data_IF_779558095420
#
_entry.id   IF_779558095420
#
_cell.length_a   1.000
_cell.length_b   1.000
_cell.length_c   1.000
_cell.angle_alpha   90.00
_cell.angle_beta   90.00
_cell.angle_gamma   90.00
#
_symmetry.space_group_name_H-M   'P 1'
#
loop_
_entity.id
_entity.type
_entity.pdbx_description
1 polymer ?
#
# COMPACT_ATOMS: atom_id res chain seq x y z
N UNK A 1 -10.30 20.04 12.11
CA UNK A 1 -8.67 20.73 13.04
C UNK A 1 -7.91 20.76 11.62
N UNK A 2 -8.19 22.11 10.95
CA UNK A 2 -6.85 21.80 10.05
C UNK A 2 -4.95 21.93 10.56
N UNK A 3 -4.75 20.28 10.13
CA UNK A 3 -3.47 20.02 10.27
C UNK A 3 -2.77 20.34 9.45
N UNK A 4 -3.00 20.76 8.20
CA UNK A 4 -2.18 20.74 7.10
C UNK A 4 -1.49 22.59 7.27
N UNK A 5 -0.26 22.70 8.30
CA UNK A 5 0.20 23.70 8.59
C UNK A 5 1.10 23.87 7.32
N UNK A 6 1.82 25.22 7.30
CA UNK A 6 3.28 25.53 6.27
C UNK A 6 3.80 24.96 6.74
N UNK A 7 4.36 24.60 7.73
CA UNK A 7 5.40 23.73 8.20
C UNK A 7 5.10 22.26 7.77
N UNK A 8 4.23 21.65 7.70
CA UNK A 8 4.48 20.20 6.90
C UNK A 8 4.05 20.15 5.59
N UNK A 9 3.99 20.87 5.08
CA UNK A 9 3.88 20.91 3.56
C UNK A 9 5.32 21.07 3.02
N UNK A 10 5.87 22.13 4.20
CA UNK A 10 7.51 22.33 3.85
C UNK A 10 8.71 20.88 3.96
N UNK A 11 8.17 20.28 5.13
CA UNK A 11 8.46 19.06 5.23
C UNK A 11 8.16 17.81 3.74
N UNK A 12 7.01 18.13 3.55
CA UNK A 12 6.80 17.19 2.28
C UNK A 12 7.76 17.80 0.96
N UNK A 13 7.70 19.13 0.79
CA UNK A 13 8.44 19.28 -0.12
C UNK A 13 10.13 18.74 -0.04
N UNK A 14 10.72 18.54 1.25
CA UNK A 14 12.04 18.11 1.55
C UNK A 14 12.00 16.79 1.24
N UNK A 15 11.12 15.88 1.76
CA UNK A 15 10.92 14.31 1.31
C UNK A 15 11.00 13.99 -0.27
N UNK A 16 9.97 15.18 -0.70
CA UNK A 16 10.22 15.06 -2.37
C UNK A 16 11.28 15.12 -2.88
N UNK A 17 11.89 16.05 -2.66
CA UNK A 17 13.00 16.75 -3.19
C UNK A 17 13.87 15.77 -3.17
N UNK A 18 14.20 14.76 -1.98
CA UNK A 18 15.12 13.67 -1.65
C UNK A 18 14.97 12.42 -2.72
N UNK A 19 13.45 12.17 -2.38
CA UNK A 19 13.01 11.19 -3.30
C UNK A 19 13.48 11.15 -4.56
N UNK A 20 13.26 12.54 -5.18
CA UNK A 20 13.70 12.89 -6.66
C UNK A 20 15.00 12.54 -6.52
N UNK A 21 16.08 13.14 -5.63
CA UNK A 21 17.13 12.87 -6.19
C UNK A 21 17.87 11.23 -6.15
N UNK A 22 17.22 10.71 -5.08
CA UNK A 22 16.90 9.20 -5.46
C UNK A 22 16.69 8.51 -6.25
N UNK A 23 15.92 8.71 -6.79
CA UNK A 23 14.85 8.30 -7.58
C UNK A 23 14.32 7.18 -6.96
N UNK A 24 13.58 7.33 -5.94
CA UNK A 24 13.35 6.67 -4.75
C UNK A 24 11.20 7.45 -5.01
N UNK A 25 10.32 6.23 -5.26
CA UNK A 25 9.01 6.66 -4.82
C UNK A 25 8.86 6.59 -3.58
N UNK A 26 8.01 7.55 -3.38
CA UNK A 26 7.32 7.46 -1.22
C UNK A 26 6.32 6.86 -0.70
N UNK A 27 6.73 6.07 0.21
CA UNK A 27 5.44 5.12 0.93
C UNK A 27 5.25 5.81 2.04
N UNK A 28 3.81 6.19 2.27
CA UNK A 28 3.13 6.17 3.64
C UNK A 28 2.12 5.21 4.36
N UNK A 29 3.02 5.12 5.76
CA UNK A 29 2.62 3.61 6.15
C UNK A 29 0.97 4.10 6.76
N UNK A 30 0.43 5.20 6.90
CA UNK A 30 -0.64 5.69 7.57
C UNK A 30 -2.19 5.34 6.35
N UNK A 31 -1.44 5.43 5.41
CA UNK A 31 -2.23 5.79 4.21
C UNK A 31 -1.90 4.02 3.35
N UNK A 32 -0.52 3.73 3.51
CA UNK A 32 -0.65 2.00 2.86
C UNK A 32 -0.60 2.29 1.24
N UNK A 33 -0.03 4.15 0.79
CA UNK A 33 -0.28 4.61 -0.42
C UNK A 33 1.42 4.81 -0.87
N UNK A 34 2.03 4.48 -1.95
CA UNK A 34 2.48 5.33 -3.02
C UNK A 34 2.40 6.36 -3.64
N UNK A 35 3.74 7.50 -3.20
CA UNK A 35 3.21 8.60 -3.90
C UNK A 35 4.75 8.97 -5.12
N UNK A 36 3.98 9.52 -5.63
CA UNK A 36 5.34 10.16 -6.68
C UNK A 36 5.82 11.42 -6.42
N UNK A 37 6.75 12.26 -6.31
CA UNK A 37 7.21 13.43 -5.28
C UNK A 37 6.76 14.32 -5.58
N UNK A 38 6.02 14.25 -6.23
CA UNK A 38 5.04 15.81 -6.94
C UNK A 38 3.62 15.20 -6.45
N UNK A 39 2.89 14.00 -6.70
CA UNK A 39 1.85 13.61 -5.81
C UNK A 39 1.90 14.05 -4.45
N UNK A 40 2.93 13.71 -3.78
CA UNK A 40 3.34 13.46 -2.12
C UNK A 40 3.12 15.32 -1.58
N UNK A 41 4.22 15.88 -2.98
CA UNK A 41 3.83 17.50 -2.33
C UNK A 41 2.16 17.87 -2.20
N UNK A 42 1.70 17.75 -3.17
CA UNK A 42 0.14 18.14 -3.39
C UNK A 42 -0.67 17.13 -2.42
N UNK A 43 0.05 16.13 -1.70
CA UNK A 43 -0.96 15.80 -0.74
C UNK A 43 -0.80 16.37 0.49
N UNK A 44 -2.49 15.75 1.11
CA UNK A 44 -2.54 16.19 2.37
C UNK A 44 -2.41 15.36 3.74
N UNK A 45 -1.11 14.67 3.49
CA UNK A 45 -0.39 13.84 4.11
C UNK A 45 0.49 14.57 5.59
N UNK A 46 0.35 13.85 6.20
CA UNK A 46 0.87 14.85 7.57
C UNK A 46 1.82 13.99 7.57
N UNK A 47 3.37 14.87 7.44
CA UNK A 47 4.45 14.03 7.90
C UNK A 47 4.30 13.75 9.67
N UNK A 48 4.83 12.44 10.55
CA UNK A 48 5.08 12.39 11.54
C UNK A 48 6.76 12.43 11.51
N UNK A 49 7.01 12.86 12.74
CA UNK A 49 8.89 13.55 13.03
C UNK A 49 8.86 13.18 14.14
N UNK A 50 9.63 11.67 14.46
CA UNK A 50 10.43 11.33 15.70
C UNK A 50 11.40 11.35 15.52
N UNK A 51 12.16 12.00 16.31
CA UNK A 51 13.61 12.32 16.98
C UNK A 51 14.38 11.07 17.85
N UNK A 52 15.37 10.51 17.47
CA UNK A 52 15.93 9.35 17.63
C UNK A 52 17.22 10.16 18.44
N UNK A 53 17.58 10.30 19.58
CA UNK A 53 18.87 11.26 20.38
C UNK A 53 18.77 12.55 19.66
N UNK A 54 19.75 12.89 18.11
CA UNK A 54 20.36 13.84 16.86
C UNK A 54 19.30 14.11 15.71
N UNK A 55 19.05 12.84 15.34
CA UNK A 55 18.45 12.83 14.28
C UNK A 55 16.99 12.56 13.98
N UNK A 56 16.53 12.97 12.92
CA UNK A 56 14.97 13.21 12.81
C UNK A 56 15.00 12.34 11.62
N UNK A 57 13.55 11.12 12.08
CA UNK A 57 13.38 10.74 10.88
C UNK A 57 12.27 10.65 10.92
N UNK A 58 11.59 10.56 9.69
CA UNK A 58 10.13 10.64 9.05
C UNK A 58 9.42 9.20 9.56
N UNK A 59 8.32 9.37 10.43
CA UNK A 59 8.00 7.71 11.69
C UNK A 59 7.30 7.22 10.44
N UNK A 60 6.42 8.18 9.65
CA UNK A 60 5.04 7.28 8.55
C UNK A 60 5.67 7.18 7.27
N UNK A 61 6.95 7.63 7.29
CA UNK A 61 7.03 7.81 5.64
C UNK A 61 8.65 7.14 4.93
N UNK A 62 8.81 6.31 3.97
CA UNK A 62 9.48 5.20 3.85
C UNK A 62 9.78 5.72 2.28
N UNK A 63 11.46 5.96 1.93
CA UNK A 63 11.78 5.86 0.43
C UNK A 63 11.98 5.30 -0.05
N UNK A 64 11.27 4.14 -1.09
CA UNK A 64 11.37 3.20 -1.76
C UNK A 64 12.06 3.26 -2.89
N UNK A 65 13.03 2.14 -3.60
CA UNK A 65 12.98 2.14 -4.94
C UNK A 65 12.08 2.23 -5.78
N UNK A 66 11.17 2.75 -6.86
CA UNK A 66 10.38 2.63 -7.84
C UNK A 66 10.03 1.19 -8.28
N UNK A 67 11.54 0.16 -8.73
CA UNK A 67 11.44 -0.66 -9.10
C UNK A 67 11.26 -1.79 -8.05
N UNK A 68 11.52 -1.80 -6.74
CA UNK A 68 11.31 -3.00 -5.83
C UNK A 68 9.85 -2.68 -5.44
N UNK A 69 9.28 -1.39 -5.25
CA UNK A 69 7.93 -1.09 -5.43
C UNK A 69 6.61 -1.79 -6.28
N UNK A 70 6.86 -1.84 -7.40
CA UNK A 70 6.29 -1.94 -8.60
C UNK A 70 6.38 -4.12 -8.35
N UNK A 71 7.31 -4.22 -8.16
CA UNK A 71 7.70 -5.55 -8.01
C UNK A 71 6.94 -6.01 -6.42
N UNK A 72 6.45 -5.05 -5.43
CA UNK A 72 5.83 -5.92 -4.24
C UNK A 72 4.45 -6.04 -4.71
N UNK A 73 4.23 -4.99 -5.42
CA UNK A 73 2.62 -4.26 -5.95
C UNK A 73 2.17 -5.59 -6.50
N UNK A 74 3.12 -6.25 -7.21
CA UNK A 74 3.08 -7.18 -8.37
C UNK A 74 2.65 -8.94 -8.00
N UNK A 75 3.57 -8.68 -6.65
CA UNK A 75 3.38 -10.07 -5.60
C UNK A 75 2.54 -9.78 -4.84
N UNK A 76 2.06 -8.93 -4.38
CA UNK A 76 0.79 -8.92 -3.66
C UNK A 76 -0.76 -9.33 -4.43
N UNK A 77 -0.77 -8.43 -5.60
CA UNK A 77 -1.54 -8.98 -6.70
C UNK A 77 -2.01 -9.89 -6.88
N UNK A 78 -0.83 -10.99 -7.24
CA UNK A 78 -0.16 -12.50 -7.55
C UNK A 78 -0.86 -13.14 -6.19
N UNK A 79 -0.51 -12.48 -4.87
CA UNK A 79 -1.26 -13.35 -4.06
C UNK A 79 -2.61 -13.36 -3.80
N UNK A 80 -2.98 -12.25 -3.84
CA UNK A 80 -4.44 -11.63 -4.13
C UNK A 80 -5.38 -12.72 -5.05
N UNK A 81 -4.87 -12.82 -5.89
CA UNK A 81 -5.39 -14.04 -7.04
C UNK A 81 -5.39 -14.88 -6.89
N UNK A 82 -3.93 -15.46 -6.40
CA UNK A 82 -3.83 -17.42 -5.93
C UNK A 82 -5.22 -17.10 -4.74
N UNK A 83 -5.46 -16.56 -3.97
CA UNK A 83 -6.64 -17.04 -2.68
C UNK A 83 -8.28 -16.81 -3.67
N UNK A 84 -8.42 -15.89 -4.52
CA UNK A 84 -9.38 -15.53 -5.00
C UNK A 84 -9.77 -17.00 -5.75
N UNK A 85 -8.70 -17.35 -6.71
CA UNK A 85 -8.63 -18.93 -7.19
C UNK A 85 -8.83 -20.10 -6.70
N UNK A 86 -8.70 -19.91 -5.20
CA UNK A 86 -8.80 -21.12 -4.10
C UNK A 86 -9.81 -20.78 -3.71
N UNK A 87 -10.36 -19.90 -3.59
CA UNK A 87 -11.37 -19.79 -2.79
C UNK A 87 -12.75 -20.37 -4.34
N UNK A 88 -12.55 -19.87 -5.35
CA UNK A 88 -13.65 -19.82 -6.17
C UNK A 88 -13.51 -21.39 -6.71
N UNK A 89 -12.26 -22.08 -6.83
CA UNK A 89 -12.43 -23.48 -6.83
C UNK A 89 -13.26 -24.31 -5.52
N UNK A 90 -13.25 -23.77 -4.17
CA UNK A 90 -14.04 -24.02 -2.97
C UNK A 90 -15.49 -23.92 -3.75
N UNK A 91 -15.90 -22.92 -3.99
CA UNK A 91 -17.46 -22.57 -4.83
C UNK A 91 -17.91 -23.50 -5.49
N UNK A 92 -16.89 -23.73 -6.81
CA UNK A 92 -17.14 -24.67 -7.76
C UNK A 92 -17.51 -26.21 -7.09
N UNK A 93 -16.54 -26.71 -6.06
CA UNK A 93 -16.86 -28.04 -5.60
C UNK A 93 -17.55 -28.08 -4.36
N UNK A 94 -18.50 -27.25 -4.01
CA UNK A 94 -19.34 -27.15 -3.20
C UNK A 94 -20.35 -27.44 -3.84
N UNK A 95 -20.95 -27.57 -5.07
CA UNK A 95 -22.03 -27.62 -5.81
C UNK A 95 -21.73 -29.45 -6.71
N UNK A 96 -20.78 -29.40 -6.53
CA UNK A 96 -20.20 -30.74 -7.22
C UNK A 96 -20.35 -32.06 -5.97
N UNK A 97 -20.49 -31.25 -4.60
CA UNK A 97 -20.78 -32.54 -3.05
C UNK A 97 -21.96 -32.47 -2.94
N UNK A 98 -22.82 -31.52 -3.92
CA UNK A 98 -24.51 -31.79 -3.75
C UNK A 98 -25.17 -32.43 -4.93
N UNK A 99 -25.03 -33.64 -5.44
CA UNK A 99 -26.35 -33.94 -6.09
C UNK A 99 -27.31 -34.49 -4.95
N UNK A 100 -27.23 -34.01 -4.28
CA UNK A 100 -28.96 -34.04 -3.14
C UNK A 100 -30.53 -33.77 -3.82
N UNK A 101 -30.64 -34.51 -4.93
CA UNK A 101 -32.02 -34.44 -5.96
C UNK A 101 -32.14 -35.16 -6.89
N UNK A 102 -31.75 -36.69 -6.97
CA UNK A 102 -31.80 -37.15 -7.79
C UNK A 102 -31.71 -38.86 -6.94
N UNK A 103 -32.56 -39.75 -6.75
CA UNK A 103 -32.78 -40.90 -6.48
C UNK A 103 -32.55 -41.60 -4.99
N UNK A 104 -33.81 -41.73 -4.75
CA UNK A 104 -34.06 -42.58 -3.55
C UNK A 104 -35.94 -43.36 -4.74
N UNK A 105 -35.96 -43.77 -6.09
CA UNK A 105 -36.72 -44.40 -6.02
C UNK A 105 -36.32 -45.77 -5.16
N UNK A 106 -37.89 -45.70 -4.50
CA UNK A 106 -38.21 -47.42 -4.71
C UNK A 106 -39.31 -46.99 -3.58
#
# INVERSE_FOLDING_TARGET
>A
MNKDTEANKQLRVTIATEAFNKSCIIFCSDTQEYYTPREFVDSGIIVDVKELDTRKYYGNISLENAKQALQRQAKDLKAANEKYQAFSQKILSAFDLSPVGKSKGK
#
